data_IF_797319925997
#
_entry.id   IF_797319925997
#
_cell.length_a   1.000
_cell.length_b   1.000
_cell.length_c   1.000
_cell.angle_alpha   90.00
_cell.angle_beta   90.00
_cell.angle_gamma   90.00
#
_symmetry.space_group_name_H-M   'P 1'
#
loop_
_entity.id
_entity.type
_entity.pdbx_description
1 polymer ?
#
# COMPACT_ATOMS: atom_id res chain seq x y z
N UNK A 1 38.03 16.02 26.69
CA UNK A 1 37.86 14.32 27.30
C UNK A 1 37.80 13.33 25.66
N UNK A 2 38.89 12.73 25.74
CA UNK A 2 39.73 12.09 24.32
C UNK A 2 38.24 10.63 24.55
N UNK A 3 37.45 10.60 24.25
CA UNK A 3 36.82 9.55 23.88
C UNK A 3 37.84 7.96 22.83
N UNK A 4 37.94 7.23 23.95
CA UNK A 4 38.75 5.82 23.31
C UNK A 4 38.17 5.69 21.90
N UNK A 5 38.80 5.42 20.96
CA UNK A 5 38.82 4.61 19.37
C UNK A 5 38.05 3.41 19.66
N UNK A 6 37.84 2.97 20.69
CA UNK A 6 37.28 1.54 20.86
C UNK A 6 35.45 2.05 21.61
N UNK A 7 35.24 2.70 22.64
CA UNK A 7 34.21 3.37 22.84
C UNK A 7 33.46 4.42 21.79
N UNK A 8 33.95 4.57 20.17
CA UNK A 8 33.64 4.85 19.40
C UNK A 8 33.08 3.84 18.07
N UNK A 9 34.17 2.62 18.07
CA UNK A 9 33.78 1.55 17.07
C UNK A 9 32.76 0.79 18.10
N UNK A 10 32.52 0.89 19.46
CA UNK A 10 31.17 0.18 19.90
C UNK A 10 29.93 0.85 19.33
N UNK A 11 30.43 2.38 19.02
CA UNK A 11 28.66 2.63 18.81
C UNK A 11 28.86 2.61 17.36
N UNK A 12 29.41 2.91 16.49
CA UNK A 12 29.39 2.45 15.27
C UNK A 12 29.05 1.03 15.00
N UNK A 13 29.32 -0.37 15.47
CA UNK A 13 28.94 -1.35 15.46
C UNK A 13 27.44 -1.17 16.18
N UNK A 14 27.26 -1.18 17.24
CA UNK A 14 25.59 -0.71 17.68
C UNK A 14 24.83 -0.41 16.31
N UNK A 15 25.23 0.68 15.69
CA UNK A 15 24.23 1.45 14.63
C UNK A 15 23.99 0.80 14.06
N UNK A 16 25.29 0.27 13.26
CA UNK A 16 25.10 -0.74 12.19
C UNK A 16 24.19 -2.02 12.36
N UNK A 17 24.59 -2.83 13.39
CA UNK A 17 23.37 -3.60 14.30
C UNK A 17 21.97 -3.15 13.90
N UNK A 18 21.75 -2.10 14.09
CA UNK A 18 20.44 -1.75 13.74
C UNK A 18 19.82 -1.11 13.07
N UNK A 19 20.86 -0.33 12.26
CA UNK A 19 20.29 -0.40 10.66
C UNK A 19 20.01 -1.73 9.98
N UNK A 20 21.07 -3.16 10.07
CA UNK A 20 20.99 -4.05 9.40
C UNK A 20 19.61 -4.85 9.91
N UNK A 21 18.92 -4.56 10.73
CA UNK A 21 17.66 -5.40 11.49
C UNK A 21 16.43 -4.54 10.97
N UNK A 22 16.59 -3.23 11.19
CA UNK A 22 15.57 -2.30 10.27
C UNK A 22 15.59 -2.45 8.83
N UNK A 23 16.67 -2.96 8.19
CA UNK A 23 16.35 -3.36 6.95
C UNK A 23 15.50 -4.87 6.16
N UNK A 24 16.19 -5.29 7.34
CA UNK A 24 15.54 -6.70 7.25
C UNK A 24 14.17 -6.55 7.55
N UNK A 25 13.90 -6.02 8.57
CA UNK A 25 12.31 -5.98 9.33
C UNK A 25 11.81 -5.01 8.12
N UNK A 26 12.34 -4.02 7.61
CA UNK A 26 11.80 -3.37 6.83
C UNK A 26 11.03 -3.49 5.61
N UNK A 27 12.04 -4.10 4.85
CA UNK A 27 12.17 -5.63 3.61
C UNK A 27 10.66 -6.64 3.80
N UNK A 28 10.56 -7.09 4.90
CA UNK A 28 9.56 -8.05 5.54
C UNK A 28 8.47 -7.31 4.95
N UNK A 29 7.90 -5.88 6.06
CA UNK A 29 6.51 -5.26 6.05
C UNK A 29 6.40 -4.80 4.84
N UNK A 30 7.49 -4.15 3.81
CA UNK A 30 7.12 -4.12 2.53
C UNK A 30 6.73 -5.06 1.84
N UNK A 31 7.23 -6.04 1.63
CA UNK A 31 6.66 -7.20 1.21
C UNK A 31 5.15 -7.59 1.54
N UNK A 32 5.09 -7.47 3.16
CA UNK A 32 3.52 -7.97 3.33
C UNK A 32 2.15 -6.83 3.23
N UNK A 33 2.88 -6.10 2.99
CA UNK A 33 1.92 -4.90 2.64
C UNK A 33 1.15 -5.02 0.86
N UNK A 34 2.59 -5.14 0.05
CA UNK A 34 2.29 -5.77 -1.05
C UNK A 34 1.40 -6.82 -1.23
N UNK A 35 1.77 -8.13 -0.87
CA UNK A 35 0.26 -9.14 -0.66
C UNK A 35 -1.09 -8.65 -0.16
N UNK A 36 -1.25 -7.93 1.45
CA UNK A 36 -2.14 -7.48 1.33
C UNK A 36 -3.09 -6.31 0.34
N UNK A 37 -1.93 -5.86 0.07
CA UNK A 37 -2.85 -4.87 -1.66
C UNK A 37 -2.96 -5.86 -2.42
N UNK A 38 -2.32 -6.94 -2.81
CA UNK A 38 -2.68 -7.91 -3.69
C UNK A 38 -3.87 -8.45 -3.41
N UNK A 39 -4.03 -9.06 -1.99
CA UNK A 39 -5.10 -9.44 -1.61
C UNK A 39 -6.80 -8.58 -2.01
N UNK A 40 -6.27 -7.31 -1.09
CA UNK A 40 -7.57 -6.47 -1.42
C UNK A 40 -8.37 -5.87 -2.74
N UNK A 41 -7.29 -6.35 -3.88
CA UNK A 41 -7.93 -6.17 -5.49
C UNK A 41 -8.57 -7.32 -5.27
N UNK A 42 -8.27 -8.41 -5.56
CA UNK A 42 -8.52 -9.94 -5.55
C UNK A 42 -10.04 -10.04 -5.09
N UNK A 43 -10.04 -9.31 -3.71
CA UNK A 43 -11.11 -9.41 -2.79
C UNK A 43 -12.33 -8.18 -3.46
N UNK A 44 -12.02 -7.58 -3.90
CA UNK A 44 -12.54 -6.43 -4.80
C UNK A 44 -13.23 -6.56 -6.28
N UNK A 45 -12.67 -7.18 -7.25
CA UNK A 45 -12.96 -7.84 -7.97
C UNK A 45 -13.97 -9.12 -7.85
N UNK A 46 -13.60 -9.68 -6.68
CA UNK A 46 -14.85 -10.86 -6.28
C UNK A 46 -16.21 -10.31 -6.14
N UNK A 47 -16.26 -9.11 -4.82
CA UNK A 47 -17.38 -8.35 -4.87
C UNK A 47 -18.22 -7.54 -5.88
N UNK A 48 -17.06 -7.39 -6.96
CA UNK A 48 -17.48 -6.53 -8.06
C UNK A 48 -18.41 -7.85 -8.92
N UNK A 49 -17.79 -8.94 -8.96
CA UNK A 49 -18.29 -10.02 -9.57
C UNK A 49 -19.59 -10.38 -8.65
N UNK A 50 -19.79 -10.51 -7.67
CA UNK A 50 -20.93 -11.46 -7.23
C UNK A 50 -22.08 -10.39 -7.37
N UNK A 51 -21.73 -8.74 -7.24
CA UNK A 51 -23.14 -7.89 -7.92
C UNK A 51 -23.03 -8.11 -9.08
N UNK A 52 -22.07 -7.71 -10.22
CA UNK A 52 -22.85 -8.81 -11.39
C UNK A 52 -23.43 -9.56 -11.19
N UNK A 53 -23.69 -10.80 -10.88
CA UNK A 53 -23.76 -12.02 -10.98
C UNK A 53 -25.31 -11.71 -10.10
N UNK A 54 -25.64 -11.25 -9.33
CA UNK A 54 -26.96 -10.47 -8.28
C UNK A 54 -27.96 -9.31 -9.39
N UNK A 55 -27.55 -8.95 -10.26
CA UNK A 55 -27.96 -7.88 -11.04
C UNK A 55 -28.53 -8.94 -11.94
N UNK A 56 -27.56 -9.58 -12.60
CA UNK A 56 -27.97 -10.78 -13.92
C UNK A 56 -29.06 -11.55 -13.60
N UNK A 57 -29.07 -11.96 -12.44
CA UNK A 57 -30.30 -13.20 -11.92
C UNK A 57 -31.46 -12.29 -11.49
N UNK A 58 -31.38 -11.56 -10.55
CA UNK A 58 -33.24 -10.65 -10.70
C UNK A 58 -33.56 -9.63 -11.22
N UNK A 59 -32.57 -8.62 -12.14
CA UNK A 59 -33.38 -7.83 -13.01
C UNK A 59 -33.63 -6.49 -12.69
N UNK A 60 -33.86 -6.42 -11.29
CA UNK A 60 -34.48 -5.20 -10.01
C UNK A 60 -33.20 -5.46 -9.41
N UNK A 61 -32.10 -4.45 -9.28
CA UNK A 61 -31.48 -4.34 -7.97
C UNK A 61 -32.37 -3.64 -6.67
N UNK A 62 -32.19 -4.77 -5.51
CA UNK A 62 -32.13 -4.18 -4.35
C UNK A 62 -30.88 -4.10 -3.24
N UNK A 63 -30.32 -2.57 -2.86
CA UNK A 63 -28.94 -2.42 -2.25
C UNK A 63 -28.80 -3.38 -1.09
N UNK A 64 -29.96 -3.88 -0.65
CA UNK A 64 -29.86 -4.51 0.49
C UNK A 64 -29.57 -5.80 0.35
N UNK A 65 -29.91 -6.28 -0.66
CA UNK A 65 -29.83 -8.09 -0.99
C UNK A 65 -28.06 -8.00 -1.34
N UNK A 66 -27.75 -7.08 -1.66
CA UNK A 66 -26.28 -6.90 -2.54
C UNK A 66 -25.17 -7.03 -0.96
N UNK A 67 -25.82 -6.00 -0.32
CA UNK A 67 -25.02 -5.67 1.02
C UNK A 67 -25.15 -7.00 2.13
N UNK A 68 -26.37 -7.66 2.13
CA UNK A 68 -26.31 -9.07 2.55
C UNK A 68 -25.43 -10.13 2.08
N UNK A 69 -25.53 -10.03 0.92
CA UNK A 69 -24.64 -11.15 -0.05
C UNK A 69 -23.02 -11.25 0.28
N UNK A 70 -22.69 -9.59 -0.02
CA UNK A 70 -21.08 -9.40 0.23
C UNK A 70 -20.94 -8.92 1.70
N UNK A 71 -21.50 -9.18 2.12
CA UNK A 71 -21.00 -8.62 4.06
C UNK A 71 -19.81 -9.19 4.63
N UNK A 72 -19.47 -10.21 4.28
CA UNK A 72 -18.24 -11.10 4.40
C UNK A 72 -17.22 -10.70 3.83
N UNK A 73 -17.31 -10.44 2.34
CA UNK A 73 -16.73 -9.84 1.28
C UNK A 73 -16.10 -8.73 1.92
N UNK A 74 -17.04 -7.34 2.70
CA UNK A 74 -16.58 -6.54 2.66
C UNK A 74 -16.30 -6.05 4.24
N UNK A 75 -16.45 -7.62 4.88
CA UNK A 75 -15.42 -7.22 6.13
C UNK A 75 -14.39 -7.17 6.16
N UNK A 76 -14.17 -8.47 4.81
CA UNK A 76 -12.45 -8.76 4.71
C UNK A 76 -11.85 -8.12 3.88
N UNK A 77 -12.73 -7.44 3.09
CA UNK A 77 -11.85 -5.77 2.51
C UNK A 77 -11.47 -4.66 3.63
N UNK A 78 -12.21 -5.06 4.60
CA UNK A 78 -11.94 -3.69 5.68
C UNK A 78 -10.99 -3.56 6.60
N UNK A 79 -10.86 -4.78 6.73
CA UNK A 79 -9.94 -6.00 7.95
C UNK A 79 -8.61 -6.00 7.13
N UNK A 80 -8.49 -5.87 5.84
CA UNK A 80 -6.74 -5.85 4.96
C UNK A 80 -6.56 -4.25 5.25
N UNK A 81 -7.16 -3.15 4.92
CA UNK A 81 -7.19 -1.95 4.70
C UNK A 81 -6.88 -1.84 6.37
N UNK A 82 -7.53 -2.05 7.51
CA UNK A 82 -7.02 -1.74 8.36
C UNK A 82 -5.59 -2.36 8.82
N UNK A 83 -5.57 -3.71 8.47
CA UNK A 83 -4.23 -4.39 8.33
C UNK A 83 -2.77 -3.94 8.00
N UNK A 84 -3.39 -3.40 7.21
CA UNK A 84 -1.99 -2.26 6.16
C UNK A 84 -2.17 -1.26 7.05
N UNK A 85 -2.90 -0.39 7.80
CA UNK A 85 -2.21 0.94 8.03
C UNK A 85 -1.78 0.64 9.50
N UNK A 86 -1.94 -0.60 10.05
CA UNK A 86 -1.34 -1.44 11.27
C UNK A 86 0.19 -1.61 10.72
N UNK A 87 0.45 -2.31 9.80
CA UNK A 87 1.99 -2.32 9.39
C UNK A 87 2.60 -1.14 8.84
N UNK A 88 1.82 -0.10 7.89
CA UNK A 88 2.63 1.38 7.70
C UNK A 88 2.95 1.91 8.96
N UNK A 89 2.02 2.01 10.00
CA UNK A 89 2.50 2.52 11.48
C UNK A 89 3.36 1.80 12.07
N UNK A 90 3.53 0.61 11.95
CA UNK A 90 4.80 -0.33 13.07
C UNK A 90 6.28 0.12 11.90
N UNK A 91 6.36 0.76 10.88
CA UNK A 91 7.34 0.91 9.83
C UNK A 91 7.44 2.76 10.29
N UNK A 92 6.91 3.54 10.41
CA UNK A 92 7.03 4.57 11.01
C UNK A 92 7.54 4.75 11.90
N UNK A 93 6.80 3.77 12.84
CA UNK A 93 7.66 3.54 14.73
C UNK A 93 8.85 3.07 14.45
N UNK A 94 9.19 2.22 13.23
CA UNK A 94 10.75 1.71 13.22
C UNK A 94 11.82 2.53 12.70
N UNK A 95 11.26 3.78 11.67
CA UNK A 95 11.78 4.77 11.17
C UNK A 95 12.39 5.57 12.31
N UNK A 96 11.29 5.96 12.89
CA UNK A 96 11.57 6.49 14.43
C UNK A 96 12.59 6.37 15.19
N UNK A 97 12.75 4.65 15.38
CA UNK A 97 13.48 4.34 16.46
C UNK A 97 15.26 4.19 15.84
N UNK A 98 15.23 4.68 14.34
CA UNK A 98 16.98 4.53 13.92
C UNK A 98 17.10 5.78 14.08
N UNK A 99 16.18 6.68 13.71
CA UNK A 99 16.66 8.29 13.49
C UNK A 99 17.05 8.55 15.34
N UNK A 100 16.03 8.49 15.91
CA UNK A 100 16.46 8.90 17.38
C UNK A 100 17.61 8.04 17.73
N UNK A 101 18.36 7.25 17.03
CA UNK A 101 19.70 6.44 17.56
C UNK A 101 21.00 6.80 16.35
N UNK A 102 20.62 8.07 15.73
CA UNK A 102 21.67 8.88 15.00
C UNK A 102 22.31 8.42 14.11
N UNK A 103 21.60 7.11 13.24
CA UNK A 103 21.71 6.75 12.05
C UNK A 103 20.28 7.15 11.19
N UNK A 104 20.92 7.98 10.36
CA UNK A 104 20.24 9.13 9.46
C UNK A 104 19.71 7.87 7.89
N UNK A 105 18.91 7.08 8.02
CA UNK A 105 17.81 6.56 6.73
C UNK A 105 18.03 7.47 5.88
N UNK A 106 18.40 7.75 4.60
CA UNK A 106 18.10 8.68 3.45
C UNK A 106 16.75 7.89 3.32
N UNK A 107 15.54 8.57 2.82
CA UNK A 107 14.25 8.40 2.91
C UNK A 107 14.87 8.63 1.46
N UNK A 108 14.88 7.60 0.51
CA UNK A 108 14.49 7.35 -1.39
C UNK A 108 13.00 7.15 -1.02
N UNK A 109 12.35 8.07 -0.44
CA UNK A 109 10.73 8.24 -0.90
C UNK A 109 10.72 8.76 -2.66
N UNK A 110 11.10 7.91 -3.78
CA UNK A 110 11.21 7.93 -4.66
C UNK A 110 10.06 6.86 -4.92
N UNK A 111 8.95 6.89 -4.25
CA UNK A 111 7.36 7.07 -4.93
C UNK A 111 7.11 8.03 -5.32
N UNK A 112 7.76 7.99 -6.57
CA UNK A 112 7.20 8.53 -8.26
C UNK A 112 5.92 8.07 -7.94
N UNK A 113 4.58 8.31 -8.21
CA UNK A 113 3.46 7.74 -8.34
C UNK A 113 3.63 8.79 -9.45
N UNK A 114 3.82 8.33 -10.62
CA UNK A 114 3.64 9.00 -11.60
C UNK A 114 2.37 8.68 -12.07
N UNK A 115 1.45 9.91 -11.27
CA UNK A 115 0.13 10.01 -11.89
C UNK A 115 -0.20 10.63 -12.80
N UNK A 116 0.20 10.58 -14.27
CA UNK A 116 -0.10 11.07 -15.42
C UNK A 116 -0.44 9.90 -16.38
N UNK A 117 -1.80 9.34 -16.19
CA UNK A 117 -2.47 8.47 -17.51
C UNK A 117 -3.85 10.05 -17.24
N UNK A 118 -3.21 10.65 -18.26
CA UNK A 118 -4.18 11.85 -19.00
C UNK A 118 -5.01 10.55 -20.43
N UNK A 119 -5.57 10.42 -20.55
CA UNK A 119 -5.90 9.74 -21.91
C UNK A 119 -6.55 10.78 -22.68
N UNK A 120 -5.78 11.24 -23.45
CA UNK A 120 -6.08 12.28 -24.63
C UNK A 120 -7.16 11.63 -25.52
N UNK A 121 -7.98 11.85 -25.35
CA UNK A 121 -9.17 10.93 -26.12
C UNK A 121 -8.81 12.82 -27.07
N UNK A 122 -8.22 12.19 -28.63
CA UNK A 122 -8.36 12.95 -29.60
C UNK A 122 -9.61 12.96 -30.19
N UNK A 123 -10.57 14.34 -29.86
CA UNK A 123 -11.86 14.62 -30.79
C UNK A 123 -11.50 14.30 -32.12
N UNK A 124 -12.17 12.92 -32.31
CA UNK A 124 -12.37 13.15 -34.17
C UNK A 124 -13.19 14.66 -34.20
N UNK A 125 -12.47 15.43 -34.96
CA UNK A 125 -13.22 16.52 -35.90
C UNK A 125 -13.34 16.03 -37.70
N UNK A 126 -14.97 15.36 -37.56
CA UNK A 126 -15.63 15.27 -38.89
C UNK A 126 -16.05 16.29 -39.48
N UNK A 127 -15.15 16.79 -40.32
CA UNK A 127 -15.55 17.53 -40.85
C UNK A 127 -16.00 17.53 -42.82
N UNK A 128 -17.35 17.02 -42.82
CA UNK A 128 -18.04 17.15 -43.95
C UNK A 128 -18.38 18.49 -44.49
N UNK A 129 -17.71 18.87 -45.71
CA UNK A 129 -17.93 19.38 -46.85
C UNK A 129 -18.99 18.86 -47.81
N UNK A 130 -19.96 18.88 -47.98
CA UNK A 130 -20.99 18.23 -48.92
C UNK A 130 -20.74 19.78 -50.16
N UNK A 131 -20.25 19.43 -51.23
CA UNK A 131 -20.50 20.37 -52.44
C UNK A 131 -21.92 19.96 -52.79
#
# INVERSE_FOLDING_TARGET
>A
MTESFIDKAKADLKVIGRTANFATHFTKYKLEIQQKKQAKERLLKQIGQSVFDLYKEHSTFKGEEVLEACEEDFAAYKQLEDDIVAIEELIVQAKANLKGGGAEVVDDDDDDDDVEDEPKSKKSKSKSKDD
#
